data_IF_249017901936
#
_entry.id   IF_249017901936
#
_cell.length_a   1.000
_cell.length_b   1.000
_cell.length_c   1.000
_cell.angle_alpha   90.00
_cell.angle_beta   90.00
_cell.angle_gamma   90.00
#
_symmetry.space_group_name_H-M   'P 1'
#
loop_
_entity.id
_entity.type
_entity.pdbx_description
1 polymer ?
#
# COMPACT_ATOMS: atom_id res chain seq x y z
N UNK A 1 35.64 -51.13 -35.00
CA UNK A 1 35.92 -50.93 -33.47
C UNK A 1 36.85 -50.40 -33.25
N UNK A 2 36.93 -48.95 -32.21
CA UNK A 2 37.57 -47.75 -31.93
C UNK A 2 38.06 -47.42 -30.47
N UNK A 3 39.26 -46.90 -30.07
CA UNK A 3 40.21 -47.47 -28.83
C UNK A 3 40.46 -46.16 -28.88
N UNK A 4 39.98 -46.13 -27.40
CA UNK A 4 40.25 -44.21 -27.28
C UNK A 4 41.30 -44.60 -26.19
N UNK A 5 42.19 -43.14 -26.05
CA UNK A 5 43.44 -43.03 -25.18
C UNK A 5 43.04 -42.92 -23.75
N UNK A 6 43.80 -43.69 -22.96
CA UNK A 6 43.16 -44.09 -21.44
C UNK A 6 42.26 -44.39 -21.03
N UNK A 7 41.57 -45.52 -21.81
CA UNK A 7 41.01 -47.03 -21.81
C UNK A 7 41.00 -47.82 -21.96
N UNK A 8 40.97 -49.15 -21.23
CA UNK A 8 41.71 -50.57 -21.90
C UNK A 8 41.02 -51.37 -22.62
N UNK A 9 39.61 -51.12 -22.60
CA UNK A 9 38.48 -51.78 -24.10
C UNK A 9 38.15 -51.11 -25.05
N UNK A 10 38.09 -51.74 -25.81
CA UNK A 10 37.49 -51.28 -27.16
C UNK A 10 36.10 -51.12 -27.16
N UNK A 11 35.43 -49.74 -28.26
CA UNK A 11 34.03 -49.68 -27.40
C UNK A 11 33.59 -49.10 -29.04
N UNK A 12 32.46 -49.09 -28.97
CA UNK A 12 31.55 -49.02 -30.50
C UNK A 12 32.00 -47.48 -30.81
N UNK A 13 31.97 -46.88 -32.31
CA UNK A 13 32.58 -45.56 -32.49
C UNK A 13 31.43 -44.62 -31.98
N UNK A 14 29.68 -44.92 -31.63
CA UNK A 14 28.99 -44.11 -30.45
C UNK A 14 29.45 -43.55 -29.07
N UNK A 15 29.82 -44.84 -28.50
CA UNK A 15 30.34 -44.59 -27.14
C UNK A 15 31.78 -44.42 -27.14
N UNK A 16 32.60 -44.23 -28.07
CA UNK A 16 33.92 -43.60 -28.27
C UNK A 16 33.55 -41.64 -29.10
N UNK A 17 32.29 -41.56 -29.31
CA UNK A 17 32.02 -40.38 -29.30
C UNK A 17 31.27 -39.69 -28.39
N UNK A 18 30.55 -40.38 -27.94
CA UNK A 18 30.07 -39.81 -26.52
C UNK A 18 30.72 -39.33 -25.17
N UNK A 19 30.86 -38.15 -24.91
CA UNK A 19 31.51 -37.68 -23.98
C UNK A 19 30.71 -37.51 -22.31
N UNK A 20 30.09 -38.40 -21.50
CA UNK A 20 29.30 -38.30 -20.53
C UNK A 20 29.81 -37.56 -19.33
N UNK A 21 30.92 -37.85 -19.43
CA UNK A 21 31.53 -37.35 -17.95
C UNK A 21 32.13 -36.13 -18.23
N UNK A 22 32.28 -34.88 -19.92
CA UNK A 22 31.94 -33.95 -19.80
C UNK A 22 30.44 -32.91 -19.91
N UNK A 23 29.58 -33.69 -20.62
CA UNK A 23 27.83 -33.45 -20.28
C UNK A 23 27.83 -33.42 -18.88
N UNK A 24 28.21 -34.34 -18.00
CA UNK A 24 28.18 -34.24 -16.83
C UNK A 24 28.86 -32.88 -16.01
N UNK A 25 29.96 -32.25 -16.45
CA UNK A 25 31.06 -31.40 -15.69
C UNK A 25 29.96 -30.17 -16.13
N UNK A 26 29.72 -30.63 -17.49
CA UNK A 26 28.58 -28.98 -18.59
C UNK A 26 27.90 -29.00 -17.04
N UNK A 27 26.94 -29.86 -17.14
CA UNK A 27 24.95 -29.64 -16.27
C UNK A 27 25.63 -29.42 -14.76
N UNK A 28 26.88 -29.20 -14.21
CA UNK A 28 27.12 -28.82 -12.80
C UNK A 28 27.60 -27.53 -13.26
N UNK A 29 28.20 -27.10 -14.17
CA UNK A 29 28.92 -26.02 -14.07
C UNK A 29 27.25 -24.99 -14.56
N UNK A 30 26.47 -24.73 -15.55
CA UNK A 30 25.38 -24.87 -15.59
C UNK A 30 24.29 -24.01 -14.34
N UNK A 31 24.17 -25.54 -13.28
CA UNK A 31 23.51 -25.74 -12.23
C UNK A 31 24.19 -24.45 -11.47
N UNK A 32 25.55 -24.30 -11.30
CA UNK A 32 26.24 -23.82 -10.55
C UNK A 32 25.75 -22.10 -10.74
N UNK A 33 26.06 -21.60 -12.10
CA UNK A 33 26.00 -20.22 -12.45
C UNK A 33 24.10 -20.03 -12.61
N UNK A 34 23.19 -21.02 -12.78
CA UNK A 34 22.07 -20.55 -12.53
C UNK A 34 21.37 -20.37 -10.99
N UNK A 35 22.59 -21.22 -10.13
CA UNK A 35 21.97 -20.66 -8.43
C UNK A 35 22.67 -19.43 -8.62
N UNK A 36 24.02 -18.96 -8.65
CA UNK A 36 24.23 -17.40 -8.71
C UNK A 36 23.50 -16.71 -9.01
N UNK A 37 22.97 -16.95 -10.11
CA UNK A 37 22.18 -15.95 -10.60
C UNK A 37 21.03 -15.72 -10.42
N UNK A 38 20.36 -16.67 -9.68
CA UNK A 38 18.97 -16.83 -9.23
C UNK A 38 19.04 -16.15 -7.25
N UNK A 39 20.36 -16.57 -7.02
CA UNK A 39 20.64 -15.24 -5.44
C UNK A 39 21.20 -13.70 -5.97
N UNK A 40 21.75 -13.57 -6.68
CA UNK A 40 22.35 -12.48 -7.87
C UNK A 40 20.77 -11.64 -7.84
N UNK A 41 19.79 -12.33 -8.54
CA UNK A 41 18.14 -11.59 -8.77
C UNK A 41 17.68 -11.38 -7.56
N UNK A 42 17.55 -12.39 -6.54
CA UNK A 42 17.09 -12.50 -5.45
C UNK A 42 17.76 -10.79 -3.95
N UNK A 43 18.84 -10.76 -4.38
CA UNK A 43 19.84 -9.90 -4.06
C UNK A 43 19.50 -8.33 -4.36
N UNK A 44 19.50 -8.27 -5.95
CA UNK A 44 19.44 -7.02 -6.23
C UNK A 44 17.67 -6.66 -6.21
N UNK A 45 17.24 -7.65 -6.29
CA UNK A 45 15.21 -7.20 -5.78
C UNK A 45 15.09 -6.49 -4.10
N UNK A 46 16.38 -7.67 -3.30
CA UNK A 46 15.77 -6.71 -1.82
C UNK A 46 16.68 -5.37 -1.54
N UNK A 47 17.84 -5.17 -2.82
CA UNK A 47 18.42 -4.28 -2.48
C UNK A 47 17.26 -2.99 -3.33
N UNK A 48 16.47 -3.51 -4.29
CA UNK A 48 15.49 -1.93 -4.63
C UNK A 48 14.25 -2.34 -3.50
N UNK A 49 14.07 -2.93 -2.28
CA UNK A 49 13.22 -2.71 -1.35
C UNK A 49 12.44 -1.56 -1.04
N UNK A 50 11.37 -1.14 -1.37
CA UNK A 50 10.94 0.29 -1.00
C UNK A 50 11.02 0.47 0.71
N UNK A 51 11.16 1.28 1.26
CA UNK A 51 10.52 2.24 2.80
C UNK A 51 9.97 2.78 3.16
N UNK A 52 9.03 2.41 4.04
CA UNK A 52 8.11 3.68 4.65
C UNK A 52 8.88 4.54 5.05
N UNK A 53 7.67 5.70 4.19
CA UNK A 53 8.21 7.22 4.80
C UNK A 53 7.72 7.81 5.70
N UNK A 54 7.21 6.50 6.55
CA UNK A 54 6.08 7.35 8.10
C UNK A 54 7.37 6.57 9.21
N UNK A 55 7.58 5.28 8.97
CA UNK A 55 7.95 4.71 10.03
C UNK A 55 9.40 3.75 9.65
N UNK A 56 10.05 4.35 8.48
CA UNK A 56 11.22 3.85 7.98
C UNK A 56 11.70 2.30 8.16
N UNK A 57 10.36 1.59 7.60
CA UNK A 57 10.83 0.43 7.80
C UNK A 57 10.56 0.05 6.55
N UNK A 58 11.28 -1.59 6.50
CA UNK A 58 10.95 -1.79 4.74
C UNK A 58 9.67 -2.40 4.66
N UNK A 59 8.96 -2.40 3.08
CA UNK A 59 8.27 -3.20 3.01
C UNK A 59 7.90 -4.66 3.09
N UNK A 60 7.49 -5.22 3.60
CA UNK A 60 6.65 -6.72 3.35
C UNK A 60 6.93 -7.39 1.93
N UNK A 61 7.32 -8.19 1.68
CA UNK A 61 7.58 -9.12 0.63
C UNK A 61 5.62 -8.57 -0.48
N UNK A 62 4.71 -9.03 0.64
CA UNK A 62 3.17 -8.83 0.08
C UNK A 62 3.28 -7.25 -0.27
N UNK A 63 3.72 -6.53 0.95
CA UNK A 63 3.07 -4.86 0.34
C UNK A 63 3.57 -5.10 -0.88
N UNK A 64 4.96 -5.21 -1.11
CA UNK A 64 5.98 -4.67 -2.10
C UNK A 64 5.68 -5.33 -3.52
N UNK A 65 5.16 -6.20 -3.35
CA UNK A 65 4.48 -6.56 -4.66
C UNK A 65 3.30 -6.69 -5.34
N UNK A 66 2.16 -6.09 -4.26
CA UNK A 66 1.01 -4.90 -4.48
C UNK A 66 1.55 -3.51 -4.99
N UNK A 67 2.75 -2.90 -4.47
CA UNK A 67 2.95 -2.25 -5.11
C UNK A 67 4.17 -2.06 -6.12
N UNK A 68 4.42 -3.09 -6.41
CA UNK A 68 5.56 -3.09 -7.48
C UNK A 68 4.37 -3.84 -9.03
N UNK A 69 3.49 -4.32 -9.12
CA UNK A 69 3.06 -5.13 -9.63
C UNK A 69 1.72 -4.00 -10.55
N UNK A 70 1.40 -3.30 -9.65
CA UNK A 70 0.60 -2.05 -9.71
C UNK A 70 1.12 -0.71 -10.46
N UNK A 71 2.54 -0.74 -10.37
CA UNK A 71 2.96 0.26 -10.77
C UNK A 71 2.78 1.19 -11.97
N UNK A 72 2.29 0.07 -12.70
CA UNK A 72 2.14 0.72 -14.18
C UNK A 72 0.51 1.06 -13.98
N UNK A 73 -0.07 0.68 -13.25
CA UNK A 73 -1.70 0.99 -13.44
C UNK A 73 -2.73 1.13 -12.05
N UNK A 74 -2.21 2.11 -11.49
CA UNK A 74 -3.30 2.64 -10.69
C UNK A 74 -2.77 4.28 -10.33
N UNK A 75 -3.19 5.06 -9.87
CA UNK A 75 -2.61 6.54 -9.87
C UNK A 75 -3.40 7.04 -8.36
N UNK A 76 -2.65 7.86 -7.50
CA UNK A 76 -3.18 8.18 -6.33
C UNK A 76 -3.84 7.30 -5.35
N UNK A 77 -2.90 6.49 -4.26
CA UNK A 77 -2.58 6.77 -3.01
C UNK A 77 -2.82 5.90 -2.39
N UNK A 78 -1.67 4.76 -1.68
CA UNK A 78 -0.71 5.30 -0.88
C UNK A 78 0.48 4.45 -0.63
N UNK A 79 0.87 3.77 -2.14
CA UNK A 79 2.38 3.16 -2.59
C UNK A 79 2.87 3.97 -1.42
N UNK A 80 3.93 4.32 -0.69
CA UNK A 80 4.69 5.66 0.20
C UNK A 80 4.83 4.76 1.23
N UNK A 81 3.53 4.04 2.20
CA UNK A 81 3.52 3.49 3.24
C UNK A 81 3.27 1.90 3.45
N UNK A 82 4.01 1.84 4.57
CA UNK A 82 3.22 0.24 5.13
C UNK A 82 2.26 -0.10 5.32
N UNK A 83 1.61 -1.42 5.22
CA UNK A 83 0.04 -1.61 5.78
C UNK A 83 0.10 -1.34 6.85
N UNK A 84 0.61 -1.28 7.77
CA UNK A 84 0.22 -0.98 9.33
C UNK A 84 -0.17 0.44 9.31
N UNK A 85 1.00 1.63 8.86
CA UNK A 85 0.37 2.72 8.58
C UNK A 85 -0.65 2.89 7.94
N UNK A 86 -0.63 2.78 6.40
CA UNK A 86 -2.19 2.56 5.98
C UNK A 86 -3.15 2.09 6.62
N UNK A 87 -3.79 1.34 7.19
CA UNK A 87 -4.91 1.35 8.28
C UNK A 87 -4.74 2.15 9.17
N UNK A 88 -3.91 2.43 9.79
CA UNK A 88 -3.88 4.00 11.03
C UNK A 88 -4.12 4.92 10.10
N UNK A 89 -4.07 5.69 9.01
CA UNK A 89 -4.65 6.54 8.02
C UNK A 89 -6.00 6.66 7.95
N UNK A 90 -6.31 5.08 7.73
CA UNK A 90 -7.62 4.59 7.37
C UNK A 90 -8.52 4.86 8.38
N UNK A 91 -8.15 4.28 9.52
CA UNK A 91 -9.18 3.81 10.73
C UNK A 91 -9.01 5.54 11.48
N UNK A 92 -8.24 6.83 10.95
CA UNK A 92 -8.36 8.15 11.51
C UNK A 92 -9.29 8.43 10.81
N UNK A 93 -9.67 8.19 9.24
CA UNK A 93 -10.22 9.18 8.01
C UNK A 93 -11.83 8.40 8.62
N UNK A 94 -12.50 7.27 8.39
CA UNK A 94 -13.30 6.60 9.29
C UNK A 94 -13.58 7.12 10.65
N UNK A 95 -12.69 7.57 11.15
CA UNK A 95 -13.03 7.84 12.51
C UNK A 95 -13.42 9.93 12.57
N UNK A 96 -13.08 10.30 11.82
CA UNK A 96 -13.58 11.67 11.11
C UNK A 96 -14.54 11.97 10.46
N UNK A 97 -15.03 10.84 9.43
CA UNK A 97 -15.94 10.66 8.77
C UNK A 97 -17.49 10.49 9.90
N UNK A 98 -17.22 9.60 10.84
CA UNK A 98 -18.30 9.10 12.12
C UNK A 98 -18.02 10.54 12.70
N UNK A 99 -17.43 10.98 13.33
CA UNK A 99 -17.41 12.79 14.21
C UNK A 99 -17.92 13.49 13.62
N UNK A 100 -18.08 13.63 12.08
CA UNK A 100 -18.66 14.66 11.61
C UNK A 100 -20.05 14.05 11.03
N UNK A 101 -20.51 13.18 11.37
CA UNK A 101 -21.87 12.63 10.41
C UNK A 101 -22.44 12.66 12.49
N UNK A 102 -21.94 12.48 13.44
CA UNK A 102 -22.34 12.89 14.68
C UNK A 102 -22.85 14.03 15.04
N UNK A 103 -22.06 15.01 14.99
CA UNK A 103 -21.99 16.67 14.45
C UNK A 103 -23.04 16.90 13.68
N UNK A 104 -23.02 16.33 12.79
CA UNK A 104 -24.57 16.91 11.25
C UNK A 104 -25.90 16.51 11.76
N UNK A 105 -25.87 15.44 12.67
CA UNK A 105 -26.88 14.85 13.84
C UNK A 105 -27.24 15.32 14.78
N UNK A 106 -26.08 15.87 15.83
CA UNK A 106 -26.82 17.26 17.10
C UNK A 106 -27.64 18.36 16.28
N UNK A 107 -28.78 18.45 17.06
CA UNK A 107 -29.82 19.42 16.59
C UNK A 107 -29.14 20.39 17.31
N UNK A 108 -29.44 21.48 16.59
CA UNK A 108 -29.15 23.04 16.73
C UNK A 108 -29.18 23.42 18.27
N UNK A 109 -28.38 23.97 18.66
CA UNK A 109 -28.24 24.63 19.70
C UNK A 109 -30.05 25.41 20.34
N UNK A 110 -30.59 24.95 20.93
CA UNK A 110 -31.98 25.73 21.31
C UNK A 110 -31.61 27.55 21.07
N UNK A 111 -31.80 28.37 20.04
CA UNK A 111 -32.02 29.72 19.92
C UNK A 111 -32.50 29.99 21.49
N UNK A 112 -31.71 30.80 22.54
CA UNK A 112 -32.00 30.93 23.90
C UNK A 112 -32.59 32.07 23.76
N UNK A 113 -34.48 31.74 22.99
CA UNK A 113 -35.55 32.50 23.59
C UNK A 113 -35.28 33.64 24.70
N UNK A 114 -34.83 34.68 24.36
CA UNK A 114 -34.79 35.68 25.27
C UNK A 114 -35.76 36.50 25.00
N UNK A 115 -37.49 36.22 25.62
CA UNK A 115 -38.68 36.75 25.56
C UNK A 115 -39.41 36.73 26.94
N UNK A 116 -39.19 37.28 28.23
CA UNK A 116 -39.84 37.00 29.08
C UNK A 116 -40.40 38.34 28.42
N UNK A 117 -41.54 37.60 28.02
CA UNK A 117 -42.94 38.19 28.26
C UNK A 117 -43.39 39.23 29.36
N UNK A 118 -42.75 39.64 29.99
CA UNK A 118 -43.74 41.00 31.50
C UNK A 118 -45.12 41.28 30.57
N UNK A 119 -46.02 41.14 30.56
CA UNK A 119 -47.36 41.54 30.85
C UNK A 119 -47.52 41.91 32.19
N UNK A 120 -47.43 43.50 32.87
CA UNK A 120 -47.98 44.22 34.11
C UNK A 120 -48.01 45.30 33.33
N UNK A 121 -49.36 45.67 33.61
CA UNK A 121 -50.37 47.21 33.45
C UNK A 121 -49.47 48.35 34.07
N UNK A 122 -49.78 49.42 33.63
CA UNK A 122 -50.34 50.37 33.87
C UNK A 122 -50.47 51.68 32.99
N UNK A 123 -51.33 52.10 32.79
CA UNK A 123 -52.13 53.00 31.75
C UNK A 123 -51.22 54.00 31.48
N UNK A 124 -51.50 54.63 29.89
CA UNK A 124 -51.44 55.90 29.98
C UNK A 124 -52.03 55.94 28.39
N UNK A 125 -53.26 57.52 28.88
CA UNK A 125 -54.19 58.06 27.95
C UNK A 125 -54.32 58.02 26.46
N UNK A 126 -54.24 57.46 24.98
CA UNK A 126 -54.33 57.54 23.45
C UNK A 126 -54.68 59.29 24.16
N UNK A 127 -54.43 60.31 23.40
CA UNK A 127 -54.61 61.79 23.48
C UNK A 127 -54.81 61.94 21.61
N UNK A 128 -55.83 62.04 20.94
CA UNK A 128 -56.08 62.20 20.06
C UNK A 128 -55.86 63.99 19.42
N UNK A 129 -54.51 64.21 18.88
CA UNK A 129 -54.95 66.21 18.52
C UNK A 129 -55.62 66.16 17.20
N UNK A 130 -56.65 67.41 17.31
CA UNK A 130 -57.09 67.68 15.88
C UNK A 130 -56.47 68.24 15.03
N UNK A 131 -56.20 68.00 14.16
CA UNK A 131 -55.84 68.87 12.52
C UNK A 131 -56.54 70.14 12.83
N UNK A 132 -55.54 71.04 12.89
CA UNK A 132 -55.91 72.53 12.65
C UNK A 132 -55.32 73.52 11.25
N UNK A 133 -57.01 73.94 10.70
CA UNK A 133 -56.46 74.99 9.38
C UNK A 133 -56.04 74.17 7.63
#
# INVERSE_FOLDING_TARGET
MWRRLGRESEQTLTAALDNPDGDAFFREQEARAEAEDKRRRVAEREAQRPVCKRCGQKFTDQRWEETTAHRTAWSAGDVSVCGTCHADDVAREEAAAEAARLEAAAPPEPEDDQKPCRGRSLGLTIRFEPISA
#
